data_IF_011511704480
#
_entry.id   IF_011511704480
#
_cell.length_a   1.000
_cell.length_b   1.000
_cell.length_c   1.000
_cell.angle_alpha   90.00
_cell.angle_beta   90.00
_cell.angle_gamma   90.00
#
_symmetry.space_group_name_H-M   'P 1'
#
loop_
_entity.id
_entity.type
_entity.pdbx_description
1 polymer ?
#
# COMPACT_ATOMS: atom_id res chain seq x y z
N UNK A 1 -68.41 15.86 20.17
CA UNK A 1 -68.31 17.03 20.88
C UNK A 1 -67.83 16.92 22.21
N UNK A 2 -66.81 18.03 22.52
CA UNK A 2 -66.13 18.16 23.44
C UNK A 2 -64.44 18.80 23.18
N UNK A 3 -64.57 20.47 23.23
CA UNK A 3 -63.82 21.05 23.88
C UNK A 3 -62.45 20.90 24.22
N UNK A 4 -61.61 21.51 23.77
CA UNK A 4 -61.56 23.04 24.11
C UNK A 4 -60.40 23.44 24.67
N UNK A 5 -59.36 24.64 24.17
CA UNK A 5 -58.19 24.53 25.39
C UNK A 5 -57.11 25.13 24.78
N UNK A 6 -56.79 26.03 24.09
CA UNK A 6 -55.47 26.73 24.00
C UNK A 6 -54.16 26.88 25.31
N UNK A 7 -53.35 27.13 25.46
CA UNK A 7 -52.54 28.10 26.19
C UNK A 7 -51.03 28.27 25.85
N UNK A 8 -51.04 29.39 25.40
CA UNK A 8 -49.85 30.10 25.90
C UNK A 8 -48.43 29.56 25.11
N UNK A 9 -47.74 30.03 24.31
CA UNK A 9 -46.94 31.56 24.67
C UNK A 9 -46.18 32.03 26.28
N UNK A 10 -44.81 31.25 25.36
CA UNK A 10 -44.16 31.67 26.31
C UNK A 10 -42.34 32.68 25.44
N UNK A 11 -42.58 33.91 25.28
CA UNK A 11 -41.63 34.35 24.50
C UNK A 11 -40.83 34.46 25.64
N UNK A 12 -39.54 34.16 25.21
CA UNK A 12 -38.14 33.77 25.60
C UNK A 12 -36.92 34.97 25.04
N UNK A 13 -37.29 35.81 24.88
CA UNK A 13 -36.36 36.96 24.81
C UNK A 13 -35.41 37.30 25.29
N UNK A 14 -34.18 36.32 25.83
CA UNK A 14 -32.93 36.60 26.20
C UNK A 14 -32.42 37.35 25.49
N UNK A 15 -31.25 37.97 26.32
CA UNK A 15 -30.26 39.22 25.64
C UNK A 15 -29.44 38.52 25.14
N UNK A 16 -29.45 39.22 23.72
CA UNK A 16 -28.01 38.77 22.91
C UNK A 16 -26.86 39.58 23.62
N UNK A 17 -26.14 38.49 24.23
CA UNK A 17 -24.36 38.91 23.85
C UNK A 17 -23.61 39.47 22.81
N UNK A 18 -23.19 40.60 22.85
CA UNK A 18 -22.62 40.95 21.71
C UNK A 18 -21.29 39.57 21.41
N UNK A 19 -21.79 39.09 20.65
CA UNK A 19 -20.81 38.03 19.49
C UNK A 19 -19.81 38.79 19.93
N UNK A 20 -18.64 38.37 20.38
CA UNK A 20 -17.23 38.37 20.37
C UNK A 20 -16.74 38.63 18.91
N UNK A 21 -16.52 39.63 18.32
CA UNK A 21 -16.20 39.21 16.96
C UNK A 21 -15.34 38.17 16.34
N UNK A 22 -15.32 37.31 15.50
CA UNK A 22 -14.39 36.76 14.74
C UNK A 22 -13.30 37.41 14.16
N UNK A 23 -12.45 36.51 15.83
CA UNK A 23 -10.53 37.24 15.06
C UNK A 23 -10.79 36.38 13.60
N UNK A 24 -11.24 36.96 12.53
CA UNK A 24 -10.50 36.65 11.51
C UNK A 24 -8.91 36.24 11.33
N UNK A 25 -9.44 34.54 11.46
CA UNK A 25 -7.77 33.80 11.33
C UNK A 25 -6.83 34.43 10.05
N UNK A 26 -6.63 35.29 10.45
CA UNK A 26 -5.42 35.17 9.02
C UNK A 26 -4.67 34.49 9.13
N UNK A 27 -4.61 32.87 8.78
CA UNK A 27 -3.92 31.92 8.00
C UNK A 27 -4.18 32.66 6.56
N UNK A 28 -2.75 33.60 6.58
CA UNK A 28 -2.57 34.19 4.87
C UNK A 28 -2.30 33.12 4.36
N UNK A 29 -2.76 33.79 3.09
CA UNK A 29 -2.61 33.08 1.78
C UNK A 29 -1.37 32.30 1.29
N UNK A 30 -0.10 33.05 1.74
CA UNK A 30 1.07 32.72 1.48
C UNK A 30 1.10 31.40 2.46
N UNK A 31 0.82 30.89 3.20
CA UNK A 31 0.73 29.64 4.20
C UNK A 31 1.02 28.19 3.36
N UNK A 32 -0.74 28.67 2.90
CA UNK A 32 -1.15 27.12 1.76
C UNK A 32 -0.73 26.68 0.94
N UNK A 33 0.32 27.68 -0.08
CA UNK A 33 1.19 27.30 -1.18
C UNK A 33 2.31 26.42 -0.54
N UNK A 34 2.80 27.08 0.16
CA UNK A 34 4.32 26.33 1.02
C UNK A 34 3.78 25.15 1.42
N UNK A 35 2.54 25.13 2.52
CA UNK A 35 2.09 23.71 3.38
C UNK A 35 2.03 22.95 2.07
N UNK A 36 0.97 23.37 0.95
CA UNK A 36 0.79 22.08 -0.46
C UNK A 36 1.69 21.75 -0.85
N UNK A 37 3.18 22.55 -1.16
CA UNK A 37 4.29 22.30 -1.72
C UNK A 37 4.84 21.49 -0.78
N UNK A 38 5.40 21.34 0.67
CA UNK A 38 5.79 21.00 1.85
C UNK A 38 4.88 19.34 1.62
N UNK A 39 3.66 19.11 1.34
CA UNK A 39 2.90 17.70 1.49
C UNK A 39 3.63 16.67 0.57
N UNK A 40 2.71 17.76 -0.67
CA UNK A 40 3.47 17.01 -2.16
C UNK A 40 4.92 16.27 -2.30
N UNK A 41 5.55 16.97 -1.47
CA UNK A 41 6.98 17.02 -1.15
C UNK A 41 7.54 15.49 -0.54
N UNK A 42 6.70 15.44 0.50
CA UNK A 42 6.74 14.51 1.46
C UNK A 42 5.73 13.23 1.30
N UNK A 43 4.75 13.49 0.58
CA UNK A 43 4.22 12.46 -0.80
C UNK A 43 5.42 12.12 -1.87
N UNK A 44 6.09 12.40 -2.30
CA UNK A 44 6.99 12.18 -3.33
C UNK A 44 8.20 11.74 -2.92
N UNK A 45 8.42 11.95 -1.38
CA UNK A 45 9.65 10.93 -0.50
C UNK A 45 9.06 9.74 -0.49
N UNK A 46 7.89 9.92 -0.13
CA UNK A 46 6.91 8.07 0.27
C UNK A 46 6.87 7.21 -0.86
N UNK A 47 6.66 8.00 -1.87
CA UNK A 47 6.85 7.31 -3.61
C UNK A 47 8.11 6.85 -3.92
N UNK A 48 9.20 7.79 -3.60
CA UNK A 48 10.37 7.30 -3.91
C UNK A 48 10.98 5.83 -3.04
N UNK A 49 10.67 6.08 -1.73
CA UNK A 49 10.25 4.86 -0.88
C UNK A 49 9.69 3.78 -1.55
N UNK A 50 9.08 3.80 -2.16
CA UNK A 50 8.16 2.82 -2.74
C UNK A 50 8.68 2.09 -3.77
N UNK A 51 9.29 2.88 -4.65
CA UNK A 51 9.98 2.80 -6.17
C UNK A 51 10.91 1.86 -5.54
N UNK A 52 11.73 1.79 -4.68
CA UNK A 52 13.23 1.28 -3.82
C UNK A 52 12.96 -0.05 -3.63
N UNK A 53 11.55 0.43 -2.85
CA UNK A 53 11.10 -1.44 -2.13
C UNK A 53 11.08 -1.95 -3.90
N UNK A 54 10.45 -1.69 -4.52
CA UNK A 54 9.53 -3.14 -5.92
C UNK A 54 10.82 -2.79 -6.59
N UNK A 55 12.04 -1.63 -6.93
CA UNK A 55 13.50 -2.26 -7.42
C UNK A 55 14.10 -3.30 -6.78
N UNK A 56 13.99 -3.60 -5.41
CA UNK A 56 14.17 -4.81 -4.18
C UNK A 56 13.77 -6.02 -4.53
N UNK A 57 11.90 -5.73 -4.52
CA UNK A 57 11.42 -7.06 -4.88
C UNK A 57 11.99 -7.66 -6.30
N UNK A 58 12.36 -7.00 -7.28
CA UNK A 58 12.71 -7.55 -8.69
C UNK A 58 13.72 -8.89 -8.28
N UNK A 59 15.15 -8.47 -7.30
CA UNK A 59 16.09 -9.15 -7.14
C UNK A 59 15.41 -10.19 -6.14
N UNK A 60 14.28 -9.91 -5.29
CA UNK A 60 14.27 -10.91 -4.74
C UNK A 60 12.79 -11.97 -5.50
N UNK A 61 12.81 -11.95 -6.66
CA UNK A 61 11.69 -12.27 -7.51
C UNK A 61 12.72 -12.89 -8.69
N UNK A 62 14.18 -12.99 -8.46
CA UNK A 62 15.41 -13.63 -9.31
C UNK A 62 16.10 -14.64 -8.00
N UNK A 63 15.86 -14.35 -7.05
CA UNK A 63 16.52 -15.41 -5.97
C UNK A 63 15.77 -16.24 -5.74
N UNK A 64 14.64 -16.26 -6.06
CA UNK A 64 13.54 -17.06 -5.10
C UNK A 64 12.96 -16.85 -3.80
N UNK A 65 13.52 -15.50 -3.17
CA UNK A 65 13.78 -15.51 -1.98
C UNK A 65 12.20 -14.30 -1.40
N UNK A 66 11.26 -15.83 -1.12
CA UNK A 66 9.52 -15.90 -0.88
C UNK A 66 9.73 -14.73 0.50
N UNK A 67 10.47 -15.38 1.19
CA UNK A 67 10.40 -14.51 2.76
C UNK A 67 10.75 -13.10 2.79
N UNK A 68 11.56 -12.82 1.73
CA UNK A 68 11.96 -11.39 1.92
C UNK A 68 10.63 -10.46 0.68
N UNK A 69 10.30 -11.55 -0.30
CA UNK A 69 9.20 -10.65 -0.94
C UNK A 69 8.06 -10.58 -0.58
N UNK A 70 7.89 -11.33 0.56
CA UNK A 70 6.38 -11.19 1.60
C UNK A 70 6.78 -10.03 2.95
N UNK A 71 8.51 -9.55 3.28
CA UNK A 71 8.64 -8.79 3.99
C UNK A 71 8.31 -7.44 2.98
N UNK A 72 9.22 -7.27 1.89
CA UNK A 72 8.57 -6.07 1.10
C UNK A 72 7.31 -6.22 0.30
N UNK A 73 6.39 -6.99 0.12
CA UNK A 73 4.69 -6.51 0.32
C UNK A 73 4.17 -6.38 1.54
N UNK A 74 4.70 -6.07 2.83
CA UNK A 74 4.26 -5.35 3.99
C UNK A 74 4.86 -3.78 3.61
N UNK A 75 5.83 -3.61 3.37
CA UNK A 75 6.10 -2.54 3.24
C UNK A 75 5.56 -1.99 2.43
N UNK A 76 5.39 -2.64 1.42
CA UNK A 76 4.52 -1.86 0.06
C UNK A 76 3.59 -1.05 0.66
N UNK A 77 2.34 -1.72 1.27
CA UNK A 77 1.19 -1.78 2.39
C UNK A 77 1.02 -0.71 3.26
N UNK A 78 2.59 -0.60 3.87
CA UNK A 78 3.12 0.75 4.90
C UNK A 78 3.05 1.67 4.09
N UNK A 79 3.63 1.82 3.50
CA UNK A 79 3.34 2.95 2.25
C UNK A 79 2.95 3.80 1.08
N UNK A 80 1.56 2.54 0.90
CA UNK A 80 0.68 3.12 0.30
C UNK A 80 -0.56 3.22 1.18
N UNK A 81 -0.63 3.22 2.68
CA UNK A 81 -1.56 3.33 3.60
C UNK A 81 -1.02 5.11 4.12
N UNK A 82 0.33 5.60 3.97
CA UNK A 82 1.13 6.91 4.32
C UNK A 82 0.59 7.57 3.02
N UNK A 83 0.44 7.51 2.11
CA UNK A 83 0.69 7.82 0.82
C UNK A 83 -0.72 8.25 0.93
N UNK A 84 -1.89 7.53 1.22
CA UNK A 84 -3.26 7.97 0.80
C UNK A 84 -3.47 8.56 2.49
N UNK A 85 -2.97 8.65 3.52
CA UNK A 85 -3.50 9.77 4.60
C UNK A 85 -2.85 11.18 4.01
N UNK A 86 -1.69 11.16 2.97
CA UNK A 86 -1.54 12.37 3.15
C UNK A 86 -2.40 12.57 1.97
N UNK A 87 -2.91 11.83 0.83
CA UNK A 87 -3.33 12.15 -0.09
C UNK A 87 -5.32 12.81 0.79
N UNK A 88 -5.67 12.02 1.89
CA UNK A 88 -6.75 12.49 2.21
C UNK A 88 -6.53 13.75 3.12
N UNK A 89 -5.27 14.27 3.39
CA UNK A 89 -4.67 16.00 3.81
C UNK A 89 -4.56 16.76 3.10
N UNK A 90 -3.75 16.26 1.91
CA UNK A 90 -3.37 17.20 0.99
C UNK A 90 -4.72 18.16 -0.24
N UNK A 91 -6.12 16.93 -0.33
CA UNK A 91 -7.04 17.31 -0.53
C UNK A 91 -8.07 18.87 0.00
N UNK A 92 -7.74 19.27 1.01
CA UNK A 92 -8.60 20.32 0.85
C UNK A 92 -7.61 21.01 0.91
N UNK A 93 -6.34 21.27 1.03
CA UNK A 93 -5.45 21.90 0.60
C UNK A 93 -5.46 22.26 -0.92
N UNK A 94 -5.78 21.20 -1.51
CA UNK A 94 -5.48 21.71 -3.46
C UNK A 94 -6.94 22.19 -3.90
N UNK A 95 -8.26 21.77 -2.73
CA UNK A 95 -9.63 22.71 -3.20
C UNK A 95 -9.05 24.43 -3.18
N UNK A 96 -8.74 24.41 -1.56
CA UNK A 96 -8.54 25.49 -1.56
C UNK A 96 -7.30 26.36 -2.37
N UNK A 97 -6.53 25.97 -3.09
CA UNK A 97 -5.22 26.10 -4.15
C UNK A 97 -6.65 26.64 -5.33
N UNK A 98 -7.78 25.61 -5.74
CA UNK A 98 -7.50 26.00 -6.34
C UNK A 98 -9.02 26.74 -6.35
N UNK A 99 -9.49 27.82 -5.55
CA UNK A 99 -10.64 28.63 -5.55
C UNK A 99 -9.51 29.97 -5.42
N UNK A 100 -8.23 30.13 -5.42
CA UNK A 100 -7.85 31.31 -5.00
C UNK A 100 -7.90 31.93 -6.49
N UNK A 101 -7.87 30.97 -7.51
CA UNK A 101 -7.88 31.67 -8.82
C UNK A 101 -6.57 32.55 -9.85
N UNK A 102 -6.49 33.69 -9.99
CA UNK A 102 -5.62 34.17 -10.48
C UNK A 102 -4.80 35.24 -9.50
N UNK A 103 -4.90 35.06 -7.68
CA UNK A 103 -4.11 35.91 -7.19
C UNK A 103 -3.01 35.63 -6.41
N UNK A 104 -2.54 34.48 -7.22
CA UNK A 104 -1.05 34.05 -6.44
C UNK A 104 -0.38 34.30 -7.31
N UNK A 105 1.43 34.34 -6.35
CA UNK A 105 2.58 34.12 -7.04
C UNK A 105 2.54 33.17 -8.37
N UNK A 106 2.86 33.36 -9.48
CA UNK A 106 3.03 32.77 -10.21
C UNK A 106 4.16 31.46 -10.08
N UNK A 107 5.20 32.13 -8.98
CA UNK A 107 6.57 30.92 -8.47
C UNK A 107 5.82 30.02 -7.75
N UNK A 108 5.06 30.10 -7.45
CA UNK A 108 4.47 29.04 -5.84
C UNK A 108 3.31 28.28 -7.07
N UNK A 109 3.06 28.50 -7.79
CA UNK A 109 2.51 27.67 -9.28
C UNK A 109 3.09 27.03 -9.64
N UNK A 110 3.94 27.98 -10.12
CA UNK A 110 5.34 26.89 -10.99
C UNK A 110 5.62 25.77 -10.46
N UNK A 111 6.41 26.38 -9.04
CA UNK A 111 6.47 25.13 -8.06
C UNK A 111 5.37 23.73 -7.67
N UNK A 112 4.15 23.80 -7.35
CA UNK A 112 3.09 23.02 -7.25
C UNK A 112 3.22 22.44 -8.28
N UNK A 113 3.28 22.66 -9.91
CA UNK A 113 3.38 22.05 -11.04
C UNK A 113 4.39 21.14 -11.29
N UNK A 114 5.48 21.71 -10.99
CA UNK A 114 6.66 20.97 -10.82
C UNK A 114 6.66 19.52 -10.10
N UNK A 115 6.31 19.87 -8.60
CA UNK A 115 6.34 18.98 -7.82
C UNK A 115 5.08 17.93 -8.15
N UNK A 116 4.22 18.23 -8.53
CA UNK A 116 3.32 17.31 -8.92
C UNK A 116 3.62 16.63 -10.62
N UNK A 117 4.29 17.43 -11.25
CA UNK A 117 5.01 16.63 -12.42
C UNK A 117 5.80 15.34 -12.09
N UNK A 118 6.52 15.81 -11.08
CA UNK A 118 7.84 14.65 -10.28
C UNK A 118 6.92 13.76 -9.87
N UNK A 119 5.98 13.98 -9.07
CA UNK A 119 5.02 12.90 -8.51
C UNK A 119 4.56 11.67 -9.37
N UNK A 120 3.83 12.11 -10.55
CA UNK A 120 3.61 11.82 -11.33
C UNK A 120 4.46 10.78 -12.38
N UNK A 121 5.83 11.34 -12.51
CA UNK A 121 7.16 10.76 -13.48
C UNK A 121 7.39 9.62 -11.59
N UNK A 122 7.26 9.23 -10.94
CA UNK A 122 7.74 8.22 -9.95
C UNK A 122 6.87 7.81 -9.97
N UNK A 123 5.61 7.85 -10.02
CA UNK A 123 4.05 6.68 -10.15
C UNK A 123 4.36 6.47 -11.56
N UNK A 124 4.37 6.42 -12.44
CA UNK A 124 4.61 6.21 -13.68
C UNK A 124 5.78 5.08 -13.68
N UNK A 125 6.75 5.37 -13.25
CA UNK A 125 8.31 4.68 -12.53
C UNK A 125 7.78 3.27 -11.75
N UNK A 126 7.29 3.59 -10.74
CA UNK A 126 6.58 2.07 -10.18
C UNK A 126 5.92 1.48 -10.97
N UNK A 127 4.94 2.21 -11.48
CA UNK A 127 3.75 1.35 -12.57
C UNK A 127 4.64 -0.27 -13.56
N UNK A 128 6.33 0.62 -14.67
CA UNK A 128 6.70 0.06 -15.29
C UNK A 128 7.20 -0.97 -14.40
N UNK A 129 8.36 -0.94 -13.35
CA UNK A 129 8.81 -1.46 -12.65
C UNK A 129 7.87 -2.81 -12.08
N UNK A 130 6.42 -2.39 -11.93
CA UNK A 130 5.40 -3.64 -10.87
C UNK A 130 5.33 -4.60 -11.82
N UNK A 131 5.17 -3.82 -13.21
CA UNK A 131 4.50 -4.83 -14.43
C UNK A 131 5.69 -6.06 -14.84
N UNK A 132 7.03 -5.16 -14.88
CA UNK A 132 8.60 -5.84 -15.29
C UNK A 132 8.36 -6.90 -13.97
N UNK A 133 8.19 -6.84 -12.81
CA UNK A 133 8.30 -7.67 -11.81
C UNK A 133 6.85 -8.57 -12.22
N UNK A 134 5.65 -8.62 -12.64
CA UNK A 134 4.65 -9.18 -12.40
C UNK A 134 5.27 -10.70 -13.88
N UNK A 135 5.81 -10.03 -15.22
CA UNK A 135 6.29 -11.23 -16.16
C UNK A 135 7.42 -11.95 -15.47
N UNK A 136 8.33 -11.61 -14.76
CA UNK A 136 9.39 -12.19 -14.69
C UNK A 136 8.56 -13.32 -13.14
N UNK A 137 7.98 -12.75 -12.12
CA UNK A 137 7.03 -13.57 -11.82
C UNK A 137 6.18 -15.22 -12.48
N UNK A 138 5.63 -14.38 -13.37
CA UNK A 138 4.96 -15.18 -14.12
C UNK A 138 6.00 -16.60 -15.11
N UNK A 139 6.88 -15.79 -15.44
CA UNK A 139 7.71 -16.71 -16.21
C UNK A 139 8.68 -17.85 -15.33
N UNK A 140 9.02 -17.50 -14.09
CA UNK A 140 9.51 -17.91 -13.11
C UNK A 140 8.51 -19.39 -12.36
N UNK A 141 7.31 -18.78 -12.09
CA UNK A 141 5.79 -19.68 -11.94
C UNK A 141 6.12 -20.88 -13.35
N UNK A 142 6.42 -20.21 -14.26
CA UNK A 142 6.20 -21.59 -15.76
C UNK A 142 7.20 -22.58 -15.37
N UNK A 143 8.89 -21.95 -14.91
CA UNK A 143 9.98 -22.72 -14.94
C UNK A 143 9.99 -24.13 -13.99
N UNK A 144 9.14 -23.68 -12.44
CA UNK A 144 8.54 -24.13 -11.82
C UNK A 144 7.81 -25.25 -11.96
N UNK A 145 6.73 -25.13 -12.65
CA UNK A 145 5.72 -25.94 -12.81
C UNK A 145 6.42 -26.81 -13.74
N UNK A 146 6.80 -26.77 -14.64
CA UNK A 146 8.23 -27.64 -15.71
C UNK A 146 9.03 -28.36 -14.92
N UNK A 147 9.54 -27.89 -14.05
CA UNK A 147 10.38 -28.80 -13.50
C UNK A 147 9.93 -29.86 -12.04
N UNK A 148 9.07 -29.21 -11.79
CA UNK A 148 7.97 -30.05 -11.20
C UNK A 148 6.93 -31.35 -12.08
N UNK A 149 6.95 -30.93 -13.37
CA UNK A 149 6.39 -31.93 -14.10
C UNK A 149 7.14 -33.27 -14.13
N UNK A 150 8.90 -32.59 -14.18
CA UNK A 150 9.97 -33.22 -15.12
C UNK A 150 9.68 -34.01 -14.02
N UNK A 151 10.10 -33.68 -12.66
CA UNK A 151 10.40 -34.63 -11.02
C UNK A 151 9.36 -35.83 -11.21
N UNK A 152 7.47 -35.48 -10.78
CA UNK A 152 6.80 -36.72 -11.13
C UNK A 152 6.92 -37.62 -12.41
N UNK A 153 7.33 -37.09 -13.31
CA UNK A 153 8.23 -38.17 -14.39
C UNK A 153 8.86 -38.64 -14.43
N UNK A 154 9.72 -38.56 -13.66
CA UNK A 154 10.85 -39.37 -13.17
C UNK A 154 10.84 -40.08 -11.83
N UNK A 155 10.24 -39.35 -11.29
CA UNK A 155 9.42 -40.22 -9.64
C UNK A 155 8.85 -41.53 -10.50
N UNK A 156 7.60 -41.18 -11.47
CA UNK A 156 7.23 -42.44 -11.93
C UNK A 156 7.71 -43.89 -12.53
N UNK A 157 8.85 -43.10 -13.58
CA UNK A 157 10.18 -43.84 -14.34
C UNK A 157 10.75 -44.66 -13.37
N UNK A 158 11.16 -44.21 -11.97
CA UNK A 158 11.89 -44.83 -11.10
C UNK A 158 11.32 -45.83 -10.43
N UNK A 159 9.81 -45.52 -10.00
CA UNK A 159 9.17 -46.45 -9.13
C UNK A 159 9.20 -47.52 -10.30
N UNK A 160 8.51 -47.48 -11.75
CA UNK A 160 8.40 -48.59 -12.81
C UNK A 160 9.49 -49.19 -12.82
N UNK A 161 10.72 -48.64 -12.43
CA UNK A 161 11.99 -49.77 -12.96
C UNK A 161 12.46 -50.15 -11.56
N UNK A 162 12.50 -49.38 -10.27
CA UNK A 162 13.14 -50.00 -9.05
C UNK A 162 12.16 -50.56 -8.65
N UNK A 163 10.76 -50.82 -8.39
CA UNK A 163 9.47 -51.32 -7.88
C UNK A 163 9.30 -50.55 -6.69
N UNK A 164 8.18 -50.71 -6.38
CA UNK A 164 7.87 -50.62 -4.56
C UNK A 164 8.91 -51.00 -4.10
N UNK A 165 10.03 -50.14 -3.35
CA UNK A 165 10.93 -50.73 -2.20
C UNK A 165 9.90 -51.77 -1.16
N UNK A 166 10.03 -52.69 -1.46
CA UNK A 166 9.66 -53.78 -0.24
C UNK A 166 10.25 -53.25 0.87
N UNK A 167 9.62 -52.10 1.67
CA UNK A 167 10.63 -52.23 3.35
C UNK A 167 10.91 -53.31 3.43
N UNK A 168 11.99 -54.41 3.74
CA UNK A 168 12.19 -55.43 4.17
C UNK A 168 11.60 -55.50 5.51
N UNK A 169 10.56 -56.20 5.73
CA UNK A 169 10.14 -56.93 7.36
C UNK A 169 11.54 -56.64 7.94
N UNK A 170 11.80 -56.28 9.31
CA UNK A 170 12.46 -56.51 9.89
C UNK A 170 11.98 -57.76 10.40
N UNK A 171 13.22 -59.28 9.97
CA UNK A 171 12.91 -60.73 10.46
C UNK A 171 12.53 -60.52 11.75
N UNK A 172 11.63 -61.48 12.59
CA UNK A 172 11.71 -61.71 13.56
C UNK A 172 12.96 -62.05 14.28
N UNK A 173 13.31 -61.41 15.36
CA UNK A 173 14.58 -61.94 16.06
C UNK A 173 14.66 -63.00 16.79
N UNK A 174 15.04 -64.27 16.44
CA UNK A 174 14.73 -65.44 17.00
C UNK A 174 15.95 -65.23 18.04
N UNK A 175 15.46 -65.17 19.43
CA UNK A 175 16.23 -65.19 20.45
C UNK A 175 16.87 -66.88 20.65
N UNK A 176 18.04 -67.04 20.40
CA UNK A 176 18.61 -68.10 20.49
C UNK A 176 19.08 -67.98 22.29
N UNK A 177 18.14 -68.85 23.29
CA UNK A 177 18.62 -68.88 24.86
C UNK A 177 19.67 -70.17 24.11
N UNK A 178 20.59 -69.85 24.70
CA UNK A 178 21.65 -71.03 24.80
C UNK A 178 22.52 -71.29 26.19
N UNK A 179 21.54 -71.78 27.12
CA UNK A 179 21.54 -72.62 28.21
C UNK A 179 23.18 -73.19 28.52
N UNK A 180 23.86 -72.85 29.41
CA UNK A 180 24.79 -73.28 29.85
C UNK A 180 25.09 -73.44 31.38
#
# INVERSE_FOLDING_TARGET
>A
MGRGGPKDRGDRTGPRTPRDQHECDGVTHMDTGKELIRMLAEQKDHYDALKHVVVRQATHIETMDVGKLASDTAEVRGLMRKVRDLDASIRPLRQSWGNMGLDRDPADRRDVESVVGEVRGVVEEIQEIKDRNATMLQERMGDLRKQMAGLQTQGKAAHAYYGPRKSGGIPPSKFIDQAS
#
